data_IF_997779582843
#
_entry.id   IF_997779582843
#
_cell.length_a   1.000
_cell.length_b   1.000
_cell.length_c   1.000
_cell.angle_alpha   90.00
_cell.angle_beta   90.00
_cell.angle_gamma   90.00
#
_symmetry.space_group_name_H-M   'P 1'
#
loop_
_entity.id
_entity.type
_entity.pdbx_description
1 polymer ?
#
# COMPACT_ATOMS: atom_id res chain seq x y z
N UNK A 1 -35.81 9.12 -22.22
CA UNK A 1 -35.55 10.83 -22.13
C UNK A 1 -35.91 11.27 -20.91
N UNK A 2 -35.49 11.86 -20.25
CA UNK A 2 -36.47 13.19 -18.70
C UNK A 2 -35.92 14.50 -19.52
N UNK A 3 -37.02 14.81 -18.98
CA UNK A 3 -37.16 16.57 -19.25
C UNK A 3 -36.21 17.17 -18.76
N UNK A 4 -35.89 18.33 -19.44
CA UNK A 4 -34.39 19.36 -19.20
C UNK A 4 -34.14 19.62 -17.40
N UNK A 5 -33.13 18.48 -17.32
CA UNK A 5 -32.38 18.30 -15.77
C UNK A 5 -31.98 19.93 -16.29
N UNK A 6 -32.29 20.78 -15.45
CA UNK A 6 -31.54 22.29 -15.79
C UNK A 6 -30.27 22.32 -14.43
N UNK A 7 -28.97 21.83 -15.33
CA UNK A 7 -27.89 21.51 -14.43
C UNK A 7 -27.12 22.94 -13.54
N UNK A 8 -26.99 22.82 -12.22
CA UNK A 8 -27.02 23.78 -11.53
C UNK A 8 -25.26 24.28 -11.73
N UNK A 9 -25.08 24.96 -11.79
CA UNK A 9 -23.51 25.87 -11.70
C UNK A 9 -22.64 25.14 -11.31
N UNK A 10 -23.18 24.74 -9.76
CA UNK A 10 -22.14 23.72 -9.82
C UNK A 10 -21.54 22.10 -10.23
N UNK A 11 -22.90 21.63 -10.83
CA UNK A 11 -22.39 20.90 -11.53
C UNK A 11 -21.56 21.44 -12.86
N UNK A 12 -21.50 22.28 -13.46
CA UNK A 12 -20.69 22.70 -14.45
C UNK A 12 -19.61 23.23 -14.02
N UNK A 13 -19.58 23.29 -13.27
CA UNK A 13 -18.30 23.87 -12.50
C UNK A 13 -17.19 22.78 -12.12
N UNK A 14 -18.27 21.87 -11.75
CA UNK A 14 -17.43 20.14 -11.35
C UNK A 14 -16.49 19.80 -13.18
N UNK A 15 -17.73 19.58 -13.95
CA UNK A 15 -17.81 18.86 -14.89
C UNK A 15 -16.14 19.88 -15.64
N UNK A 16 -16.33 20.95 -15.70
CA UNK A 16 -15.34 21.91 -16.36
C UNK A 16 -14.07 21.43 -15.36
N UNK A 17 -14.28 21.52 -14.41
CA UNK A 17 -12.90 21.32 -13.45
C UNK A 17 -12.05 19.96 -13.59
N UNK A 18 -13.19 19.00 -13.20
CA UNK A 18 -12.41 17.93 -13.68
C UNK A 18 -11.90 17.36 -14.76
N UNK A 19 -12.33 18.16 -15.96
CA UNK A 19 -12.35 17.38 -17.15
C UNK A 19 -10.80 18.56 -17.54
N UNK A 20 -10.65 19.72 -16.83
CA UNK A 20 -9.52 20.93 -16.90
C UNK A 20 -8.06 20.42 -16.17
N UNK A 21 -8.79 19.36 -15.01
CA UNK A 21 -7.57 19.18 -14.63
C UNK A 21 -7.50 18.00 -14.77
N UNK A 22 -7.94 16.73 -15.40
CA UNK A 22 -7.43 15.26 -16.47
C UNK A 22 -6.75 15.68 -17.50
N UNK A 23 -7.30 16.63 -18.40
CA UNK A 23 -6.62 17.44 -19.45
C UNK A 23 -4.89 17.73 -19.26
N UNK A 24 -4.87 18.69 -17.80
CA UNK A 24 -4.03 19.58 -17.70
C UNK A 24 -2.66 17.96 -17.30
N UNK A 25 -3.44 17.14 -16.58
CA UNK A 25 -2.52 15.80 -15.78
C UNK A 25 -1.59 14.88 -17.40
N UNK A 26 -2.97 15.21 -18.23
CA UNK A 26 -2.29 14.19 -19.49
C UNK A 26 -1.19 15.23 -20.12
N UNK A 27 -1.81 16.53 -20.41
CA UNK A 27 -0.36 16.98 -21.20
C UNK A 27 0.27 16.98 -20.60
N UNK A 28 1.01 17.30 -19.16
CA UNK A 28 2.14 16.96 -18.38
C UNK A 28 2.90 15.39 -18.56
N UNK A 29 1.60 14.47 -18.45
CA UNK A 29 2.47 12.89 -18.96
C UNK A 29 2.65 12.81 -19.94
N UNK A 30 2.37 12.88 -21.14
CA UNK A 30 2.24 12.78 -22.51
C UNK A 30 3.46 13.93 -22.94
N UNK A 31 3.44 15.20 -22.78
CA UNK A 31 4.44 16.40 -23.03
C UNK A 31 5.77 16.16 -22.30
N UNK A 32 5.60 15.62 -21.22
CA UNK A 32 6.97 15.85 -20.24
C UNK A 32 8.12 15.65 -20.75
N UNK A 33 9.29 16.40 -20.27
CA UNK A 33 10.62 16.09 -20.79
C UNK A 33 11.05 14.60 -20.95
N UNK A 34 10.66 14.09 -19.89
CA UNK A 34 11.08 12.70 -19.83
C UNK A 34 10.68 11.58 -20.99
N UNK A 35 9.39 12.26 -21.85
CA UNK A 35 8.93 10.94 -22.81
C UNK A 35 8.90 12.04 -24.63
N UNK A 36 9.17 13.09 -24.18
CA UNK A 36 9.32 14.10 -25.49
C UNK A 36 10.36 14.94 -25.33
N UNK A 37 11.20 14.73 -25.51
CA UNK A 37 12.89 15.42 -25.35
C UNK A 37 13.08 16.86 -26.48
N UNK A 38 12.00 16.40 -27.79
CA UNK A 38 11.90 17.52 -28.37
C UNK A 38 10.89 19.26 -27.77
N UNK A 39 10.03 18.77 -26.57
CA UNK A 39 9.36 19.56 -26.06
C UNK A 39 9.74 19.95 -24.82
N UNK A 40 10.13 21.46 -24.43
CA UNK A 40 10.22 22.03 -23.31
C UNK A 40 9.40 21.89 -22.14
N UNK A 41 9.93 21.34 -21.19
CA UNK A 41 9.12 21.32 -19.68
C UNK A 41 8.46 22.57 -19.65
N UNK A 42 8.60 23.76 -19.94
CA UNK A 42 8.02 25.08 -19.85
C UNK A 42 6.29 25.03 -20.82
N UNK A 43 6.87 24.38 -21.59
CA UNK A 43 5.36 24.56 -23.00
C UNK A 43 4.37 23.60 -22.25
N UNK A 44 5.00 22.20 -21.38
CA UNK A 44 3.89 21.59 -21.05
C UNK A 44 3.24 22.04 -19.24
N UNK A 45 4.14 22.21 -18.97
CA UNK A 45 3.54 22.97 -17.80
C UNK A 45 2.37 24.48 -17.66
N UNK A 46 2.90 25.16 -18.93
CA UNK A 46 2.52 26.14 -19.68
C UNK A 46 0.31 25.84 -19.91
N UNK A 47 0.52 24.81 -20.68
CA UNK A 47 -0.63 24.44 -21.58
C UNK A 47 -1.70 24.03 -20.11
N UNK A 48 -1.16 23.10 -19.45
CA UNK A 48 -1.43 22.37 -18.39
C UNK A 48 -1.93 23.46 -16.99
N UNK A 49 -1.13 24.51 -16.76
CA UNK A 49 -2.21 26.07 -16.65
C UNK A 49 -2.57 26.45 -17.01
N UNK A 50 -2.82 26.71 -18.47
CA UNK A 50 -3.94 27.32 -19.13
C UNK A 50 -5.26 26.53 -19.19
N UNK A 51 -4.95 25.42 -19.01
CA UNK A 51 -6.12 24.03 -18.94
C UNK A 51 -6.49 24.45 -17.30
N UNK A 52 -5.75 24.59 -16.62
CA UNK A 52 -6.55 24.83 -15.16
C UNK A 52 -7.17 25.92 -15.04
N UNK A 53 -7.07 26.99 -15.46
CA UNK A 53 -7.11 28.63 -15.05
C UNK A 53 -8.35 29.04 -16.51
N UNK A 54 -8.46 27.71 -17.41
CA UNK A 54 -9.65 28.06 -18.27
C UNK A 54 -11.09 27.50 -17.74
N UNK A 55 -10.69 26.95 -17.01
CA UNK A 55 -12.33 26.39 -16.45
C UNK A 55 -13.18 26.82 -15.94
N UNK A 56 -12.59 27.80 -14.92
CA UNK A 56 -13.57 28.81 -14.37
C UNK A 56 -14.59 29.77 -15.40
N UNK A 57 -14.06 30.09 -16.60
CA UNK A 57 -14.00 31.24 -17.76
C UNK A 57 -15.18 30.33 -18.15
N UNK A 58 -14.89 29.34 -18.44
CA UNK A 58 -15.83 28.00 -19.72
C UNK A 58 -16.83 27.46 -18.27
N UNK A 59 -17.01 27.75 -17.80
CA UNK A 59 -18.10 27.05 -16.45
C UNK A 59 -19.32 28.35 -16.52
N UNK A 60 -18.58 29.77 -16.36
CA UNK A 60 -19.34 30.88 -16.29
C UNK A 60 -19.79 31.19 -17.75
N UNK A 61 -19.44 30.83 -18.74
CA UNK A 61 -19.57 31.61 -20.04
C UNK A 61 -20.32 29.96 -20.56
N UNK A 62 -20.51 29.04 -20.31
CA UNK A 62 -21.67 27.63 -20.43
C UNK A 62 -22.90 28.18 -19.71
N UNK A 63 -22.66 29.11 -18.18
CA UNK A 63 -23.75 29.19 -17.22
C UNK A 63 -24.78 30.51 -17.81
N UNK A 64 -23.99 31.25 -18.43
CA UNK A 64 -24.58 32.36 -19.19
C UNK A 64 -24.68 32.43 -20.24
N UNK A 65 -24.64 31.11 -21.31
CA UNK A 65 -24.93 31.06 -22.42
C UNK A 65 -26.67 30.05 -22.47
N UNK A 66 -26.70 29.76 -21.41
CA UNK A 66 -27.31 28.11 -21.63
C UNK A 66 -28.80 28.16 -22.07
N UNK A 67 -29.44 29.40 -22.12
CA UNK A 67 -30.49 29.42 -23.05
C UNK A 67 -30.40 29.40 -24.65
N UNK A 68 -29.38 29.35 -24.85
CA UNK A 68 -28.45 29.70 -26.58
C UNK A 68 -27.80 28.42 -27.00
N UNK A 69 -27.43 27.65 -25.72
CA UNK A 69 -26.97 26.04 -26.32
C UNK A 69 -27.72 25.36 -26.10
N UNK A 70 -26.67 24.17 -26.41
CA UNK A 70 -28.02 22.69 -25.89
C UNK A 70 -27.36 22.30 -24.99
N UNK A 71 -27.47 22.23 -23.87
CA UNK A 71 -27.21 21.50 -22.79
C UNK A 71 -26.68 20.33 -22.58
N UNK A 72 -27.67 19.65 -23.35
CA UNK A 72 -27.10 18.04 -23.17
C UNK A 72 -26.28 17.67 -23.94
N UNK A 73 -26.01 18.30 -25.37
CA UNK A 73 -24.51 17.73 -25.94
C UNK A 73 -23.45 18.59 -25.35
N UNK A 74 -23.36 19.63 -24.71
CA UNK A 74 -22.09 20.02 -23.77
C UNK A 74 -21.66 18.46 -22.72
N UNK A 75 -22.53 18.26 -21.58
CA UNK A 75 -22.44 17.63 -20.81
C UNK A 75 -21.98 16.43 -20.99
N UNK A 76 -23.00 15.92 -22.58
CA UNK A 76 -22.53 14.20 -23.03
C UNK A 76 -21.31 14.61 -23.38
N UNK A 77 -20.82 15.96 -24.28
CA UNK A 77 -18.80 15.81 -24.34
C UNK A 77 -18.35 16.39 -23.36
N UNK A 78 -18.63 16.80 -22.50
CA UNK A 78 -17.83 16.50 -21.10
C UNK A 78 -17.81 15.42 -20.37
N UNK A 79 -18.47 14.61 -20.47
CA UNK A 79 -18.63 13.33 -19.50
C UNK A 79 -17.49 12.37 -20.43
N UNK A 80 -17.88 12.15 -21.57
CA UNK A 80 -16.91 11.78 -22.67
C UNK A 80 -15.56 11.95 -22.55
N UNK A 81 -15.54 12.54 -22.28
CA UNK A 81 -14.38 13.71 -22.23
C UNK A 81 -13.33 13.13 -21.07
N UNK A 82 -14.24 13.31 -19.78
CA UNK A 82 -13.74 12.99 -18.68
C UNK A 82 -13.42 11.19 -18.49
N UNK A 83 -14.30 10.67 -19.54
CA UNK A 83 -14.14 8.95 -19.23
C UNK A 83 -12.71 8.88 -20.14
N UNK A 84 -12.94 9.70 -21.07
CA UNK A 84 -11.73 9.26 -22.39
C UNK A 84 -10.86 9.86 -21.72
N UNK A 85 -10.12 10.77 -20.94
CA UNK A 85 -9.24 11.07 -20.27
C UNK A 85 -8.52 10.21 -19.19
N UNK A 86 -8.99 9.72 -18.52
CA UNK A 86 -9.34 8.83 -17.23
C UNK A 86 -8.87 7.30 -18.06
N UNK A 87 -9.23 7.06 -18.54
CA UNK A 87 -8.58 6.15 -19.87
C UNK A 87 -7.88 6.14 -20.43
N UNK A 88 -7.21 7.43 -20.85
CA UNK A 88 -5.93 7.80 -21.29
C UNK A 88 -4.69 7.31 -20.45
N UNK A 89 -5.37 8.07 -19.24
CA UNK A 89 -4.34 8.37 -18.16
C UNK A 89 -3.92 6.83 -17.60
N UNK A 90 -4.88 5.58 -17.56
CA UNK A 90 -5.09 4.45 -16.82
C UNK A 90 -4.17 4.05 -17.64
N UNK A 91 -4.46 3.98 -19.17
CA UNK A 91 -3.33 3.48 -20.24
C UNK A 91 -1.85 3.56 -20.12
N UNK A 92 -1.67 4.59 -20.36
CA UNK A 92 -0.39 5.42 -20.34
C UNK A 92 0.29 4.83 -19.34
N UNK A 93 -0.06 4.69 -17.72
CA UNK A 93 0.46 4.11 -16.82
C UNK A 93 0.75 2.65 -16.48
N UNK A 94 -0.88 1.96 -17.16
CA UNK A 94 -0.43 0.85 -17.72
C UNK A 94 0.84 0.34 -18.36
N UNK A 95 0.60 0.86 -19.30
CA UNK A 95 1.88 0.40 -20.49
C UNK A 95 3.50 0.46 -19.89
N UNK A 96 3.76 2.47 -18.95
CA UNK A 96 4.61 1.90 -18.50
C UNK A 96 5.07 0.70 -17.14
N UNK A 97 4.34 0.26 -16.89
CA UNK A 97 3.88 -0.64 -15.81
C UNK A 97 5.29 -1.69 -16.78
N UNK A 98 4.21 -2.15 -18.04
CA UNK A 98 4.22 -3.50 -18.57
C UNK A 98 5.57 -3.42 -19.44
N UNK A 99 6.22 -2.07 -19.58
CA UNK A 99 7.04 -1.77 -20.55
C UNK A 99 8.61 -1.83 -19.51
N UNK A 100 8.13 -1.90 -18.37
CA UNK A 100 9.28 -1.53 -17.16
C UNK A 100 9.88 0.21 -17.12
N UNK A 101 9.27 0.77 -17.39
CA UNK A 101 9.61 2.23 -17.27
C UNK A 101 9.31 2.88 -15.86
N UNK A 102 8.33 2.17 -15.19
CA UNK A 102 7.87 2.92 -13.76
C UNK A 102 7.73 1.89 -12.71
N UNK A 103 8.15 2.27 -11.48
CA UNK A 103 8.35 1.30 -10.09
C UNK A 103 9.65 -0.06 -10.25
N UNK A 104 10.60 1.02 -10.98
CA UNK A 104 11.98 -0.27 -10.73
C UNK A 104 12.80 0.30 -9.53
N UNK A 105 13.58 -0.93 -9.07
CA UNK A 105 14.10 -0.98 -8.91
C UNK A 105 16.12 -0.22 -8.77
N UNK A 106 16.51 0.75 -8.21
CA UNK A 106 17.75 1.01 -8.45
C UNK A 106 18.57 -0.01 -7.89
N UNK A 107 19.72 -0.79 -8.15
CA UNK A 107 20.72 -1.27 -7.75
C UNK A 107 21.16 -0.93 -6.36
N UNK A 108 21.47 0.19 -6.43
CA UNK A 108 22.10 1.13 -4.78
C UNK A 108 20.88 0.69 -3.73
N UNK A 109 19.49 0.48 -3.73
CA UNK A 109 18.30 0.71 -3.04
C UNK A 109 18.75 -0.81 -2.23
N UNK A 110 19.18 -2.03 -3.13
CA UNK A 110 19.33 -3.31 -2.56
C UNK A 110 20.65 -3.11 -1.37
N UNK A 111 21.36 -2.37 -1.38
CA UNK A 111 22.20 -2.30 -0.28
C UNK A 111 21.78 -1.67 1.03
N UNK A 112 20.81 -1.36 0.68
CA UNK A 112 19.81 -0.47 2.22
C UNK A 112 19.03 -1.21 2.84
N UNK A 113 18.80 -1.19 3.84
CA UNK A 113 17.82 -1.97 4.86
C UNK A 113 16.65 -1.32 4.61
N UNK A 114 15.40 -1.99 4.31
CA UNK A 114 14.46 -1.52 4.09
C UNK A 114 13.54 -0.64 4.84
N UNK A 115 13.92 -0.05 6.37
CA UNK A 115 13.83 0.91 7.45
C UNK A 115 14.38 2.08 6.80
N UNK A 116 15.19 2.27 6.01
CA UNK A 116 16.60 3.00 5.80
C UNK A 116 15.91 4.04 4.31
N UNK A 117 15.15 2.96 3.68
CA UNK A 117 14.47 3.24 2.54
C UNK A 117 13.25 4.64 2.92
N UNK A 118 13.12 5.72 2.07
CA UNK A 118 12.38 6.47 2.68
C UNK A 118 10.56 5.96 0.99
N UNK A 119 10.03 6.38 1.33
CA UNK A 119 8.61 5.54 0.86
C UNK A 119 8.66 5.57 -0.74
N UNK A 120 8.93 6.81 -1.70
CA UNK A 120 9.15 6.26 -2.83
C UNK A 120 9.74 5.34 -3.19
N UNK A 121 11.19 5.37 -2.71
CA UNK A 121 12.24 4.09 -3.05
C UNK A 121 11.89 2.80 -2.48
N UNK A 122 11.00 2.90 -1.29
CA UNK A 122 10.67 1.47 -0.45
C UNK A 122 9.74 1.06 -1.45
N UNK A 123 8.48 1.63 -2.57
CA UNK A 123 8.04 1.51 -3.23
C UNK A 123 8.25 0.34 -4.44
N UNK A 124 9.48 1.42 -5.17
CA UNK A 124 10.14 1.45 -6.14
C UNK A 124 11.26 -0.18 -6.12
N UNK A 125 11.56 -0.11 -4.48
CA UNK A 125 12.32 -1.69 -4.08
C UNK A 125 11.39 -3.15 -4.15
N UNK A 126 10.26 -2.60 -3.56
CA UNK A 126 9.28 -3.77 -3.53
C UNK A 126 8.39 -3.94 -4.80
N UNK A 127 8.14 -3.27 -5.67
CA UNK A 127 7.69 -3.71 -7.24
C UNK A 127 8.70 -3.73 -7.99
N UNK A 128 9.79 -3.36 -7.99
CA UNK A 128 11.41 -3.86 -8.46
C UNK A 128 11.60 -5.48 -8.38
N UNK A 129 11.60 -5.58 -7.26
CA UNK A 129 12.12 -7.27 -6.48
C UNK A 129 10.71 -8.39 -7.40
N UNK A 130 9.63 -7.78 -7.11
CA UNK A 130 8.53 -8.39 -7.52
C UNK A 130 7.49 -8.08 -8.99
N UNK A 131 8.53 -8.19 -10.18
CA UNK A 131 7.82 -7.30 -11.38
C UNK A 131 6.31 -7.99 -11.73
N UNK A 132 6.59 -9.58 -11.62
CA UNK A 132 4.86 -10.00 -12.01
C UNK A 132 3.77 -9.42 -11.28
N UNK A 133 3.67 -8.90 -10.28
CA UNK A 133 2.76 -8.19 -9.45
C UNK A 133 2.43 -6.48 -10.37
N UNK A 134 3.31 -6.11 -10.74
CA UNK A 134 3.85 -4.61 -11.47
C UNK A 134 3.38 -5.06 -12.50
N UNK A 135 3.16 -6.01 -13.82
CA UNK A 135 3.05 -6.41 -14.81
C UNK A 135 1.45 -6.88 -14.44
N UNK A 136 1.05 -7.24 -13.73
CA UNK A 136 -0.58 -8.01 -13.39
C UNK A 136 -1.44 -6.90 -13.40
N UNK A 137 -0.86 -5.69 -12.63
CA UNK A 137 -1.28 -4.25 -12.48
C UNK A 137 -1.24 -3.72 -13.75
N UNK A 138 -0.27 -3.24 -14.25
CA UNK A 138 -0.54 -2.67 -15.31
C UNK A 138 -1.66 -3.46 -16.72
N UNK A 139 -1.61 -4.85 -16.45
CA UNK A 139 -2.53 -5.23 -17.54
C UNK A 139 -3.70 -5.14 -17.21
N UNK A 140 -4.22 -4.87 -15.80
CA UNK A 140 -5.46 -4.76 -14.96
C UNK A 140 -6.07 -3.01 -15.53
N UNK A 141 -5.09 -2.44 -15.74
CA UNK A 141 -5.42 -1.17 -15.89
C UNK A 141 -5.27 -0.82 -17.04
N UNK A 142 -4.44 -1.51 -18.83
CA UNK A 142 -4.68 -1.56 -20.40
C UNK A 142 -6.37 -1.80 -19.96
N UNK A 143 -6.72 -3.46 -19.62
CA UNK A 143 -7.75 -4.21 -19.80
C UNK A 143 -8.83 -2.68 -19.36
N UNK A 144 -9.17 -2.75 -17.85
CA UNK A 144 -9.52 -1.65 -17.27
C UNK A 144 -9.78 -0.26 -18.23
N UNK A 145 -8.78 0.05 -18.85
CA UNK A 145 -9.12 1.36 -19.47
C UNK A 145 -9.81 0.96 -21.43
N UNK A 146 -9.22 -0.18 -21.63
CA UNK A 146 -10.26 -0.11 -23.09
C UNK A 146 -11.65 -0.21 -22.83
N UNK A 147 -12.10 -1.16 -21.69
CA UNK A 147 -13.18 -1.19 -20.95
C UNK A 147 -14.04 -0.13 -21.13
N UNK A 148 -13.24 0.64 -20.00
CA UNK A 148 -14.02 2.19 -19.73
C UNK A 148 -14.68 2.69 -20.67
N UNK A 149 -14.10 2.46 -21.71
CA UNK A 149 -13.83 3.53 -23.24
C UNK A 149 -15.65 3.35 -23.76
N UNK A 150 -15.81 1.93 -24.12
CA UNK A 150 -16.88 1.59 -24.28
C UNK A 150 -17.88 1.48 -23.38
N UNK A 151 -18.96 1.98 -23.82
CA UNK A 151 -19.67 2.51 -23.05
C UNK A 151 -20.98 1.04 -22.60
N UNK A 152 -20.80 0.12 -23.07
CA UNK A 152 -21.49 -1.34 -22.74
C UNK A 152 -20.29 -1.98 -21.89
N UNK A 153 -19.37 -1.80 -21.80
CA UNK A 153 -18.49 -2.48 -20.64
C UNK A 153 -17.96 -1.58 -19.88
N UNK A 154 -18.37 -0.26 -19.82
CA UNK A 154 -17.89 0.84 -18.97
C UNK A 154 -17.93 0.31 -17.17
N UNK A 155 -19.08 -0.31 -16.89
CA UNK A 155 -19.41 -0.79 -15.58
C UNK A 155 -17.99 -1.79 -15.20
N UNK A 156 -17.59 -2.69 -16.07
CA UNK A 156 -16.61 -3.12 -15.97
C UNK A 156 -15.17 -2.86 -15.78
N UNK A 157 -15.34 -2.24 -16.89
CA UNK A 157 -13.94 -0.98 -16.81
C UNK A 157 -13.84 -0.35 -15.04
N UNK A 158 -14.99 -0.09 -15.24
CA UNK A 158 -14.84 1.01 -13.54
C UNK A 158 -14.58 0.01 -12.22
N UNK A 159 -15.21 -1.06 -12.44
CA UNK A 159 -15.05 -2.02 -11.09
C UNK A 159 -13.65 -2.76 -11.72
N UNK A 160 -12.85 -2.53 -12.22
CA UNK A 160 -11.20 -2.84 -12.49
C UNK A 160 -10.55 -2.07 -12.16
N UNK A 161 -11.15 -0.95 -12.41
CA UNK A 161 -9.46 -0.13 -12.18
C UNK A 161 -10.06 1.12 -10.79
N UNK A 162 -11.70 0.89 -10.46
CA UNK A 162 -12.02 1.85 -9.44
C UNK A 162 -10.89 1.23 -7.85
N UNK A 163 -10.83 -0.35 -7.69
CA UNK A 163 -10.00 -0.79 -6.14
C UNK A 163 -8.84 -0.69 -6.88
N UNK A 164 -8.15 -0.43 -7.71
CA UNK A 164 -6.60 -0.93 -8.17
C UNK A 164 -6.57 1.22 -7.57
N UNK A 165 -7.22 2.16 -8.38
CA UNK A 165 -6.62 3.62 -8.34
C UNK A 165 -6.72 3.82 -6.73
N UNK A 166 -7.90 2.75 -5.43
CA UNK A 166 -7.83 3.17 -4.36
C UNK A 166 -6.88 2.43 -3.74
N UNK A 167 -6.38 1.58 -4.32
CA UNK A 167 -5.26 1.20 -3.14
C UNK A 167 -3.49 2.01 -3.77
N UNK A 168 -3.35 2.73 -4.92
CA UNK A 168 -2.77 3.39 -5.32
C UNK A 168 -3.20 4.72 -4.72
N UNK A 169 -4.11 4.90 -4.35
CA UNK A 169 -4.15 6.76 -3.00
C UNK A 169 -3.75 5.98 -2.23
N UNK A 170 -4.41 4.77 -1.13
CA UNK A 170 -3.91 4.77 -0.15
C UNK A 170 -2.34 4.40 0.54
N UNK A 171 -1.82 3.99 -0.61
CA UNK A 171 -0.30 4.15 -0.87
C UNK A 171 0.74 5.30 -1.21
N UNK A 172 0.06 5.70 -1.18
CA UNK A 172 0.42 7.34 -1.70
C UNK A 172 0.59 7.39 -0.35
N UNK A 173 -0.67 7.84 0.13
CA UNK A 173 -0.47 8.61 1.69
C UNK A 173 -0.23 7.89 2.64
N UNK A 174 -0.07 6.42 2.57
CA UNK A 174 0.63 6.26 3.60
C UNK A 174 2.32 5.76 3.72
N UNK A 175 2.79 5.87 2.24
CA UNK A 175 4.11 5.92 1.78
C UNK A 175 4.37 7.07 1.53
N UNK A 176 4.00 8.51 1.67
CA UNK A 176 4.42 9.86 1.78
C UNK A 176 5.09 9.99 0.47
N UNK A 177 4.44 9.55 -0.87
CA UNK A 177 4.71 9.17 -1.98
C UNK A 177 5.28 10.89 -2.77
N UNK A 178 4.22 11.85 -2.42
CA UNK A 178 4.15 12.94 -3.10
C UNK A 178 3.14 13.92 -3.41
N UNK A 179 2.87 15.10 -2.92
CA UNK A 179 1.32 15.60 -3.34
C UNK A 179 1.03 15.51 -4.80
N UNK A 180 2.07 15.76 -5.59
CA UNK A 180 1.62 15.62 -6.88
C UNK A 180 0.80 14.48 -7.86
N UNK A 181 1.47 13.34 -7.21
CA UNK A 181 1.09 11.99 -7.71
C UNK A 181 0.17 11.31 -6.81
N UNK A 182 -0.32 12.16 -5.80
CA UNK A 182 -1.40 11.74 -4.51
C UNK A 182 -2.84 12.01 -5.58
N UNK A 183 -2.50 13.36 -5.51
CA UNK A 183 -3.75 14.30 -6.26
C UNK A 183 -3.78 13.94 -7.83
N UNK A 184 -3.17 13.15 -8.70
CA UNK A 184 -3.58 12.70 -10.03
C UNK A 184 -4.48 11.33 -9.44
N UNK A 185 -3.67 10.54 -8.84
CA UNK A 185 -4.59 9.41 -7.93
C UNK A 185 -5.82 9.54 -7.66
N UNK A 186 -6.07 10.49 -6.85
CA UNK A 186 -7.14 11.19 -5.93
C UNK A 186 -8.24 11.53 -7.32
N UNK A 187 -7.70 12.67 -8.09
CA UNK A 187 -8.55 13.20 -9.38
C UNK A 187 -9.11 11.78 -9.95
N UNK A 188 -8.05 10.68 -10.26
CA UNK A 188 -8.91 9.67 -11.11
C UNK A 188 -9.81 8.50 -10.43
N UNK A 189 -9.52 8.50 -9.01
CA UNK A 189 -11.04 7.89 -8.56
C UNK A 189 -12.43 8.70 -8.48
N UNK A 190 -11.89 10.23 -8.25
CA UNK A 190 -12.89 10.94 -8.03
C UNK A 190 -13.99 10.47 -9.73
N UNK A 191 -13.00 10.74 -10.94
CA UNK A 191 -13.27 10.33 -12.22
C UNK A 191 -14.56 8.96 -12.30
N UNK A 192 -13.86 8.31 -11.81
CA UNK A 192 -14.41 7.00 -11.67
C UNK A 192 -15.59 6.89 -10.73
N UNK A 193 -15.76 7.33 -10.01
CA UNK A 193 -16.73 7.73 -8.75
C UNK A 193 -18.05 8.11 -9.51
N UNK A 194 -17.23 9.64 -9.81
CA UNK A 194 -18.28 9.82 -10.78
C UNK A 194 -19.16 9.33 -11.91
N UNK A 195 -18.34 9.01 -12.53
CA UNK A 195 -19.02 7.80 -14.11
C UNK A 195 -19.77 6.50 -12.88
N UNK A 196 -19.04 5.89 -12.18
CA UNK A 196 -20.21 4.96 -11.49
C UNK A 196 -21.52 5.68 -10.89
N UNK A 197 -21.25 6.77 -10.58
CA UNK A 197 -22.74 7.61 -10.20
C UNK A 197 -23.64 7.77 -11.29
N UNK A 198 -23.08 8.24 -12.46
CA UNK A 198 -24.08 8.22 -13.74
C UNK A 198 -24.36 6.90 -13.82
N UNK A 199 -23.75 6.29 -13.65
CA UNK A 199 -24.10 4.76 -14.07
C UNK A 199 -25.17 3.79 -13.37
N UNK A 200 -25.43 4.40 -11.96
CA UNK A 200 -26.28 4.49 -10.58
C UNK A 200 -27.52 2.81 -10.54
N UNK A 201 -28.07 3.11 -11.97
CA UNK A 201 -29.03 2.16 -12.75
C UNK A 201 -28.70 1.01 -12.41
N UNK A 202 -27.68 1.08 -13.29
CA UNK A 202 -27.19 -0.40 -14.04
C UNK A 202 -26.06 -1.13 -12.68
N UNK A 203 -25.56 -0.35 -12.13
CA UNK A 203 -24.68 -0.54 -10.72
C UNK A 203 -25.54 -1.07 -9.90
N UNK A 204 -26.96 -0.37 -9.70
CA UNK A 204 -28.01 -0.95 -9.06
C UNK A 204 -28.51 -2.20 -9.24
N UNK A 205 -29.30 -2.22 -10.27
CA UNK A 205 -29.42 -3.89 -10.89
C UNK A 205 -28.29 -4.71 -11.00
N UNK A 206 -27.12 -4.73 -10.89
CA UNK A 206 -25.71 -5.48 -10.98
C UNK A 206 -26.14 -5.64 -9.38
N UNK A 207 -26.13 -4.94 -8.47
CA UNK A 207 -25.90 -5.39 -7.67
C UNK A 207 -26.97 -5.94 -6.31
N UNK A 208 -28.72 -5.79 -6.66
CA UNK A 208 -29.53 -5.75 -6.42
C UNK A 208 -30.26 -6.38 -7.42
N UNK A 209 -30.27 -7.53 -8.18
CA UNK A 209 -30.97 -8.42 -9.04
C UNK A 209 -32.21 -8.22 -8.35
N UNK A 210 -33.60 -7.46 -9.46
CA UNK A 210 -35.05 -7.53 -8.62
C UNK A 210 -35.37 -9.24 -8.09
N UNK A 211 -34.82 -10.21 -8.78
CA UNK A 211 -35.48 -11.32 -8.31
C UNK A 211 -34.75 -12.28 -7.11
N UNK A 212 -33.76 -11.06 -6.51
CA UNK A 212 -33.14 -11.81 -4.94
C UNK A 212 -34.40 -12.37 -4.03
N UNK A 213 -33.85 -13.65 -4.46
CA UNK A 213 -35.07 -14.91 -4.18
C UNK A 213 -34.54 -14.43 -2.07
N UNK A 214 -35.93 -14.21 -1.43
CA UNK A 214 -36.01 -13.61 -0.49
C UNK A 214 -36.09 -14.95 0.74
N UNK A 215 -35.81 -15.65 0.00
CA UNK A 215 -35.91 -17.17 1.10
C UNK A 215 -34.22 -17.08 2.52
N UNK A 216 -35.05 -17.53 3.58
CA UNK A 216 -33.95 -17.12 4.32
C UNK A 216 -32.79 -18.41 4.53
N UNK A 217 -32.95 -19.15 3.36
CA UNK A 217 -31.84 -20.10 3.16
C UNK A 217 -30.68 -19.20 2.24
N UNK A 218 -30.82 -18.56 1.69
CA UNK A 218 -29.61 -17.38 0.65
C UNK A 218 -29.24 -16.78 1.93
N UNK A 219 -29.80 -16.26 2.86
CA UNK A 219 -29.04 -15.11 3.69
C UNK A 219 -28.55 -15.65 4.99
N UNK A 220 -28.79 -17.10 4.97
CA UNK A 220 -28.14 -18.02 6.04
C UNK A 220 -26.69 -18.48 5.14
N UNK A 221 -26.84 -18.95 3.92
CA UNK A 221 -25.46 -19.03 2.96
C UNK A 221 -23.98 -17.89 2.90
N UNK A 222 -25.22 -16.69 2.63
CA UNK A 222 -24.22 -15.72 2.48
C UNK A 222 -23.83 -15.03 4.03
N UNK A 223 -24.86 -15.49 4.87
CA UNK A 223 -23.92 -15.48 6.34
C UNK A 223 -22.57 -16.08 6.64
N UNK A 224 -22.93 -17.60 6.28
CA UNK A 224 -21.56 -18.51 6.67
C UNK A 224 -20.93 -18.20 5.52
N UNK A 225 -20.64 -17.68 4.63
CA UNK A 225 -19.37 -16.86 4.04
C UNK A 225 -18.56 -15.64 4.50
N UNK A 226 -18.90 -15.28 5.67
CA UNK A 226 -18.63 -14.56 6.88
C UNK A 226 -17.97 -15.06 8.03
N UNK A 227 -18.66 -15.82 8.53
CA UNK A 227 -18.96 -16.51 9.84
C UNK A 227 -18.17 -17.56 10.06
N UNK A 228 -18.25 -18.59 8.92
CA UNK A 228 -17.02 -19.62 9.06
C UNK A 228 -15.62 -18.87 8.80
N UNK A 229 -15.11 -18.01 8.21
CA UNK A 229 -13.58 -17.60 8.29
C UNK A 229 -13.71 -17.14 9.59
N UNK A 230 -14.48 -16.23 10.05
CA UNK A 230 -14.29 -15.25 11.49
C UNK A 230 -14.09 -17.06 12.33
N UNK A 231 -15.08 -17.67 12.48
CA UNK A 231 -15.25 -19.09 13.67
C UNK A 231 -13.54 -20.02 13.17
N UNK A 232 -13.32 -20.04 11.66
CA UNK A 232 -11.54 -20.52 11.42
C UNK A 232 -10.70 -19.89 12.52
N UNK A 233 -10.73 -18.44 11.87
CA UNK A 233 -9.46 -17.59 12.34
C UNK A 233 -9.90 -17.44 13.49
N UNK A 234 -10.86 -17.60 14.54
CA UNK A 234 -11.16 -17.68 16.00
C UNK A 234 -9.99 -18.84 16.70
N UNK A 235 -9.96 -19.81 16.17
CA UNK A 235 -8.83 -20.74 16.65
C UNK A 235 -7.46 -20.75 16.27
N UNK A 236 -7.19 -19.68 15.05
CA UNK A 236 -5.61 -18.66 14.79
C UNK A 236 -5.53 -18.45 16.24
N UNK A 237 -4.37 -19.10 16.80
CA UNK A 237 -3.28 -18.37 18.33
C UNK A 237 -3.04 -17.19 17.64
N UNK A 238 -4.09 -16.21 18.55
CA UNK A 238 -3.48 -15.06 18.46
C UNK A 238 -1.70 -14.86 18.61
N UNK A 239 -0.95 -14.26 18.01
CA UNK A 239 0.65 -14.30 18.26
C UNK A 239 1.19 -13.99 20.06
N UNK A 240 1.23 -15.22 20.62
CA UNK A 240 1.70 -14.96 22.02
C UNK A 240 2.90 -13.66 22.54
N UNK A 241 2.25 -12.75 22.81
CA UNK A 241 3.52 -11.72 23.95
C UNK A 241 3.83 -11.81 25.00
N UNK A 242 4.71 -12.29 25.26
CA UNK A 242 5.38 -12.31 26.21
C UNK A 242 6.19 -10.91 26.95
N UNK A 243 5.20 -10.03 27.27
CA UNK A 243 5.39 -8.87 27.72
C UNK A 243 6.34 -8.60 28.73
N UNK A 244 6.82 -9.81 29.15
CA UNK A 244 8.17 -9.73 30.49
C UNK A 244 9.81 -9.49 29.72
N UNK A 245 9.42 -10.25 28.43
CA UNK A 245 10.77 -10.82 28.03
C UNK A 245 10.92 -9.84 26.33
N UNK A 246 9.89 -9.72 26.00
CA UNK A 246 9.58 -9.30 24.57
C UNK A 246 10.63 -8.08 24.50
N UNK A 247 11.79 -8.14 23.52
CA UNK A 247 12.38 -6.56 23.12
C UNK A 247 13.40 -6.87 22.65
N UNK A 248 14.29 -5.74 22.26
CA UNK A 248 16.19 -6.43 21.61
C UNK A 248 16.81 -5.93 22.34
N UNK A 249 17.87 -7.02 23.34
CA UNK A 249 18.61 -6.80 24.36
C UNK A 249 19.74 -6.61 23.66
N UNK A 250 20.65 -5.68 23.83
CA UNK A 250 22.10 -5.49 23.70
C UNK A 250 23.19 -6.40 24.87
N UNK A 251 23.87 -6.76 24.25
CA UNK A 251 25.13 -7.80 25.18
C UNK A 251 25.97 -6.77 25.42
N UNK A 252 25.97 -6.73 26.89
CA UNK A 252 26.88 -5.85 27.14
C UNK A 252 28.27 -6.48 28.04
N UNK A 253 27.86 -7.74 28.24
CA UNK A 253 29.35 -8.67 29.04
C UNK A 253 28.69 -10.14 28.36
N UNK A 254 29.41 -10.50 28.21
CA UNK A 254 29.76 -12.36 27.66
C UNK A 254 31.14 -13.17 28.80
N UNK A 255 30.64 -13.91 30.02
CA UNK A 255 31.46 -14.97 30.82
C UNK A 255 32.43 -14.03 31.68
N UNK A 256 31.62 -12.32 31.72
CA UNK A 256 32.45 -11.50 32.46
C UNK A 256 33.47 -10.83 31.58
N UNK A 257 33.69 -10.87 30.64
CA UNK A 257 34.35 -10.29 29.24
C UNK A 257 33.35 -8.79 29.21
N UNK A 258 34.31 -7.64 28.59
CA UNK A 258 33.18 -6.66 28.39
C UNK A 258 33.06 -6.53 27.12
N UNK A 259 34.02 -7.29 26.18
CA UNK A 259 33.93 -7.55 24.47
C UNK A 259 33.49 -8.54 24.95
N UNK A 260 32.97 -9.57 24.02
CA UNK A 260 31.90 -10.51 23.44
C UNK A 260 32.90 -10.78 22.27
N UNK A 261 34.21 -11.84 22.46
CA UNK A 261 34.89 -12.29 21.76
C UNK A 261 33.99 -13.07 20.52
N UNK A 262 32.97 -13.81 20.61
CA UNK A 262 32.13 -14.43 19.74
C UNK A 262 31.53 -13.64 18.82
N UNK A 263 31.57 -12.35 19.05
CA UNK A 263 30.61 -11.32 17.87
C UNK A 263 29.04 -10.90 18.36
N UNK A 264 28.42 -12.15 19.24
CA UNK A 264 27.36 -12.05 19.80
C UNK A 264 26.77 -10.15 20.39
N UNK A 265 26.17 -9.48 19.15
CA UNK A 265 25.40 -8.12 19.41
C UNK A 265 24.33 -8.27 20.71
N UNK A 266 23.25 -8.85 19.92
CA UNK A 266 22.06 -8.53 20.49
C UNK A 266 21.63 -9.86 20.34
N UNK A 267 20.41 -9.81 21.25
CA UNK A 267 19.45 -11.23 21.41
C UNK A 267 17.64 -10.39 20.84
N UNK A 268 17.08 -11.10 20.53
CA UNK A 268 15.84 -10.62 20.05
C UNK A 268 14.80 -11.92 20.95
N UNK A 269 14.06 -11.27 21.48
CA UNK A 269 13.10 -12.40 21.88
C UNK A 269 11.60 -11.14 21.07
N UNK A 270 10.76 -11.84 20.37
CA UNK A 270 9.85 -11.74 19.32
C UNK A 270 8.61 -12.39 19.75
N UNK A 271 7.41 -11.99 19.18
CA UNK A 271 6.08 -12.64 19.54
C UNK A 271 5.79 -14.18 19.05
N UNK A 272 5.11 -14.98 19.29
CA UNK A 272 5.38 -16.45 19.43
C UNK A 272 5.98 -17.45 19.91
N UNK A 273 6.92 -16.64 21.24
CA UNK A 273 8.01 -17.22 21.29
C UNK A 273 9.17 -17.44 21.24
N UNK A 274 9.31 -16.52 19.30
CA UNK A 274 10.67 -16.46 18.96
C UNK A 274 11.63 -15.85 19.45
N UNK A 275 13.04 -16.30 19.70
CA UNK A 275 14.77 -15.89 19.76
C UNK A 275 15.46 -15.94 18.91
N UNK A 276 15.93 -14.89 18.35
CA UNK A 276 16.82 -14.74 17.72
C UNK A 276 17.96 -13.86 18.68
N UNK A 277 19.39 -14.84 18.11
CA UNK A 277 20.45 -14.17 18.62
C UNK A 277 21.74 -13.28 17.45
N UNK A 278 21.86 -12.34 17.44
CA UNK A 278 22.28 -11.98 15.83
C UNK A 278 23.73 -11.02 16.26
N UNK A 279 24.56 -11.66 15.62
CA UNK A 279 26.25 -12.00 15.37
C UNK A 279 26.68 -10.52 14.73
N UNK A 280 25.75 -9.39 15.03
CA UNK A 280 26.40 -8.08 14.35
C UNK A 280 25.71 -8.04 12.74
N UNK A 281 25.49 -9.22 11.93
CA UNK A 281 25.49 -9.27 10.61
C UNK A 281 23.79 -9.48 10.64
N UNK A 282 23.25 -9.48 9.38
CA UNK A 282 21.85 -10.50 9.22
C UNK A 282 21.93 -11.87 8.77
N UNK A 283 23.32 -11.92 7.83
CA UNK A 283 23.68 -13.16 7.46
C UNK A 283 24.27 -14.18 8.70
N UNK A 284 24.03 -13.60 9.95
CA UNK A 284 24.95 -14.44 11.11
C UNK A 284 23.82 -14.24 12.44
N UNK A 285 22.95 -15.20 11.82
CA UNK A 285 21.57 -15.13 13.05
C UNK A 285 21.46 -16.75 13.31
N UNK A 286 21.23 -17.03 14.50
CA UNK A 286 20.42 -18.00 15.32
C UNK A 286 19.01 -18.07 15.61
N UNK A 287 18.56 -18.51 15.20
CA UNK A 287 16.77 -18.03 15.51
C UNK A 287 16.16 -19.57 15.74
N UNK A 288 15.23 -19.46 16.90
CA UNK A 288 14.94 -20.86 17.49
C UNK A 288 13.60 -20.28 18.50
N UNK A 289 12.75 -20.94 18.89
CA UNK A 289 11.82 -20.79 19.76
C UNK A 289 12.01 -21.21 21.37
N UNK A 290 11.54 -20.33 21.96
CA UNK A 290 11.83 -19.98 23.43
C UNK A 290 10.80 -20.79 24.38
N UNK A 291 10.80 -21.84 25.02
CA UNK A 291 10.22 -22.39 26.15
C UNK A 291 10.50 -21.62 27.30
N UNK A 292 9.83 -20.98 27.87
CA UNK A 292 10.07 -19.92 29.19
C UNK A 292 9.17 -21.07 30.30
N UNK A 293 9.85 -20.38 31.39
CA UNK A 293 9.11 -21.51 32.76
C UNK A 293 8.85 -19.93 33.74
N UNK A 294 7.83 -19.18 33.89
CA UNK A 294 7.58 -18.03 34.27
C UNK A 294 8.06 -18.50 35.81
N UNK A 295 7.81 -19.88 36.64
CA UNK A 295 8.14 -19.97 37.63
C UNK A 295 9.44 -20.53 37.95
N UNK A 296 9.87 -21.09 37.32
CA UNK A 296 11.39 -21.41 37.94
C UNK A 296 12.65 -19.92 37.06
N UNK A 297 11.91 -19.05 36.23
CA UNK A 297 12.58 -18.27 35.58
C UNK A 297 13.86 -19.32 34.52
N UNK A 298 13.54 -20.23 34.05
CA UNK A 298 14.39 -20.98 33.63
C UNK A 298 13.46 -20.94 31.67
N UNK A 299 14.50 -20.46 30.46
CA UNK A 299 14.47 -20.45 29.24
C UNK A 299 14.99 -21.53 28.96
N UNK A 300 14.33 -22.27 27.70
CA UNK A 300 15.48 -23.40 26.89
C UNK A 300 14.69 -22.83 25.13
N UNK A 301 15.90 -22.95 24.67
CA UNK A 301 15.78 -22.27 22.98
C UNK A 301 15.78 -23.47 22.22
N UNK A 302 14.99 -24.12 21.71
CA UNK A 302 15.01 -25.15 20.32
C UNK A 302 15.36 -24.27 19.01
N UNK A 303 16.54 -24.05 18.47
CA UNK A 303 17.08 -23.93 17.68
C UNK A 303 16.43 -24.18 15.88
N UNK A 304 15.65 -23.52 15.35
CA UNK A 304 15.37 -23.79 14.00
C UNK A 304 16.02 -23.37 13.03
N UNK A 305 17.23 -22.61 12.94
CA UNK A 305 17.86 -21.84 12.18
C UNK A 305 19.71 -21.27 12.91
N UNK A 306 20.33 -21.89 12.03
CA UNK A 306 20.51 -22.83 10.98
C UNK A 306 19.92 -24.43 11.48
N UNK A 307 19.12 -24.97 10.78
CA UNK A 307 18.83 -26.30 10.37
C UNK A 307 19.32 -27.60 11.07
N UNK A 308 20.26 -27.32 11.06
CA UNK A 308 22.05 -28.14 11.84
C UNK A 308 22.57 -28.14 12.97
N UNK A 309 21.95 -26.71 13.78
CA UNK A 309 22.13 -26.61 15.03
C UNK A 309 21.98 -27.21 16.46
N UNK A 310 22.93 -28.34 17.08
CA UNK A 310 21.83 -29.49 17.90
C UNK A 310 22.45 -28.89 19.51
N UNK A 311 23.29 -27.56 19.39
CA UNK A 311 23.32 -27.07 21.04
C UNK A 311 22.22 -26.62 20.84
N UNK A 312 21.38 -26.77 21.71
CA UNK A 312 20.43 -26.56 22.50
C UNK A 312 20.79 -25.18 23.89
N UNK A 313 20.17 -23.94 24.11
CA UNK A 313 20.61 -23.23 25.56
C UNK A 313 19.48 -23.44 26.25
N UNK A 314 19.76 -24.01 27.65
CA UNK A 314 19.70 -23.94 28.86
C UNK A 314 19.88 -22.99 30.07
N UNK A 315 18.85 -22.09 30.52
CA UNK A 315 19.54 -20.83 31.29
C UNK A 315 18.58 -20.15 31.74
N UNK A 316 18.77 -19.71 33.11
CA UNK A 316 18.03 -18.85 33.77
C UNK A 316 18.27 -17.65 33.66
N UNK A 317 17.10 -16.97 33.66
CA UNK A 317 17.16 -15.22 33.36
C UNK A 317 16.65 -14.69 34.99
N UNK A 318 17.58 -13.94 35.39
CA UNK A 318 17.38 -12.88 36.48
C UNK A 318 17.32 -11.15 35.99
N UNK A 319 16.61 -10.39 36.61
CA UNK A 319 16.40 -9.29 35.96
C UNK A 319 14.88 -9.04 35.07
N UNK A 320 13.97 -9.91 34.85
CA UNK A 320 13.10 -9.87 34.37
C UNK A 320 12.34 -8.74 34.11
N UNK A 321 11.93 -7.94 33.28
CA UNK A 321 11.13 -6.56 33.38
C UNK A 321 11.76 -5.71 33.76
N UNK A 322 13.04 -5.81 33.95
CA UNK A 322 14.48 -4.46 34.12
C UNK A 322 14.19 -4.37 32.88
N UNK A 323 15.43 -2.84 32.69
CA UNK A 323 16.67 -2.41 31.16
C UNK A 323 17.90 -3.36 31.85
N UNK A 324 17.79 -4.17 32.69
CA UNK A 324 19.02 -5.46 32.73
C UNK A 324 18.66 -6.22 33.10
N UNK A 325 19.00 -7.77 32.12
CA UNK A 325 18.50 -8.78 31.81
C UNK A 325 19.77 -9.59 32.02
N UNK A 326 19.89 -10.38 33.03
CA UNK A 326 21.15 -11.66 33.19
C UNK A 326 20.64 -12.81 32.92
N UNK A 327 21.40 -13.51 31.59
CA UNK A 327 21.00 -15.07 31.34
C UNK A 327 22.20 -16.10 31.07
N UNK A 328 22.25 -16.52 32.18
CA UNK A 328 23.26 -17.78 33.20
C UNK A 328 22.61 -18.95 33.17
N UNK A 329 23.88 -19.48 32.09
CA UNK A 329 23.36 -21.09 31.80
C UNK A 329 24.43 -21.89 31.09
N UNK A 330 24.25 -22.55 29.84
CA UNK A 330 24.91 -23.37 29.18
C UNK A 330 24.35 -23.37 27.78
N UNK A 331 25.04 -23.56 26.42
CA UNK A 331 25.02 -23.96 25.21
C UNK A 331 25.76 -24.35 24.75
N UNK A 332 25.31 -25.64 24.92
CA UNK A 332 25.47 -26.63 24.79
C UNK A 332 26.37 -27.21 25.87
N UNK A 333 27.31 -27.90 25.87
CA UNK A 333 28.73 -28.22 27.32
C UNK A 333 29.33 -26.76 28.12
N UNK A 334 29.34 -25.78 27.12
CA UNK A 334 30.04 -24.47 27.39
C UNK A 334 28.99 -23.55 28.00
N UNK A 335 29.60 -23.21 29.09
CA UNK A 335 28.80 -21.76 30.17
C UNK A 335 28.82 -20.98 29.71
N UNK A 336 27.49 -20.31 29.57
CA UNK A 336 26.93 -19.01 29.15
C UNK A 336 26.62 -18.20 30.19
N UNK A 337 27.01 -17.24 30.12
CA UNK A 337 26.73 -16.08 31.12
C UNK A 337 26.51 -14.67 30.39
N UNK A 338 25.38 -14.05 30.36
CA UNK A 338 25.51 -12.89 29.14
C UNK A 338 24.67 -11.48 30.49
N UNK A 339 25.08 -10.60 30.39
CA UNK A 339 24.46 -9.53 30.86
C UNK A 339 23.90 -8.64 29.50
N UNK A 340 22.80 -8.49 29.61
CA UNK A 340 21.93 -8.09 28.55
C UNK A 340 21.75 -6.83 28.98
N UNK A 341 21.05 -5.57 28.52
CA UNK A 341 20.12 -4.39 28.32
C UNK A 341 19.40 -3.50 27.02
N UNK A 342 17.71 -3.58 27.90
CA UNK A 342 16.85 -3.64 26.95
C UNK A 342 16.96 -2.29 25.80
N UNK A 343 16.97 -2.17 25.18
CA UNK A 343 17.12 -1.39 23.91
C UNK A 343 15.84 -1.32 23.70
N UNK A 344 15.03 0.18 24.08
CA UNK A 344 14.20 0.63 23.92
C UNK A 344 13.73 0.79 22.32
N UNK A 345 12.68 -0.09 21.87
CA UNK A 345 12.18 -0.33 20.48
C UNK A 345 12.16 0.91 19.92
N UNK A 346 12.47 1.68 18.77
CA UNK A 346 12.44 2.98 18.46
C UNK A 346 11.07 3.44 17.98
N UNK A 347 10.25 4.07 19.02
CA UNK A 347 9.33 4.56 18.86
C UNK A 347 9.27 5.22 17.40
N UNK A 348 8.43 5.40 16.44
CA UNK A 348 8.14 5.68 15.90
C UNK A 348 8.34 7.50 16.22
N UNK A 349 9.45 7.67 15.12
CA UNK A 349 9.45 8.89 15.50
C UNK A 349 8.17 9.63 14.86
N UNK A 350 7.44 10.87 15.36
CA UNK A 350 6.59 11.23 15.29
C UNK A 350 7.09 12.57 14.55
N UNK A 351 7.46 12.20 12.77
CA UNK A 351 7.62 12.99 12.23
C UNK A 351 6.20 14.17 11.89
N UNK A 352 6.48 15.34 13.08
CA UNK A 352 6.08 15.83 12.30
C UNK A 352 5.83 16.55 10.90
#
# INVERSE_FOLDING_TARGET
MNPEKQTTFLHKLFLCGLCAFLGAQACIELLGPDRLTSIPSSISGTLAVILIFSFPVLASGWHFFQKKVDNVRIVFYLEESIVFLTALIFALFGWLKLLHMHMNNSLVYDDFRAGALNGPALMDYFFGRVPQLKIIIGTLQVIGAILLVTKRTRLLGIFILLPIVLNIVLMDVFFDIGLAISLLAAGLNISLAYSLWQDRKRFRAFLFPLTAMSSNRIIAFRLTAVALPLLLLYSIRIPRLNEELNGKYVVVSANGEKTVTDGLTAIYFDQNDACVFSYGDFDRIKAGHVIWDKATKKIHIDWKFPEKLTNDVSAKLSGVGTDKLLLAGRIGDKPLILELKLEPLPRPKNRR
#
